data_IF_824211096645
#
_entry.id   IF_824211096645
#
_cell.length_a   1.000
_cell.length_b   1.000
_cell.length_c   1.000
_cell.angle_alpha   90.00
_cell.angle_beta   90.00
_cell.angle_gamma   90.00
#
_symmetry.space_group_name_H-M   'P 1'
#
loop_
_entity.id
_entity.type
_entity.pdbx_description
1 polymer ?
#
# COMPACT_ATOMS: atom_id res chain seq x y z
N UNK A 1 3.90 -11.48 -7.12
CA UNK A 1 3.94 -10.35 -6.99
C UNK A 1 2.32 -9.66 -6.74
N UNK A 2 1.37 -9.93 -8.12
CA UNK A 2 -0.05 -9.52 -7.95
C UNK A 2 -0.84 -10.08 -7.11
N UNK A 3 -0.69 -11.19 -6.17
CA UNK A 3 -1.73 -11.59 -5.38
C UNK A 3 -0.95 -11.23 -3.54
N UNK A 4 0.17 -10.98 -3.82
CA UNK A 4 1.11 -9.73 -2.91
C UNK A 4 0.17 -8.42 -2.63
N UNK A 5 0.39 -7.60 -3.20
CA UNK A 5 -0.37 -6.50 -3.93
C UNK A 5 -1.99 -6.37 -3.32
N UNK A 6 -2.79 -7.21 -3.80
CA UNK A 6 -4.12 -7.40 -3.50
C UNK A 6 -4.11 -7.66 -1.75
N UNK A 7 -3.39 -8.61 -1.79
CA UNK A 7 -3.46 -8.94 0.48
C UNK A 7 -3.29 -7.38 0.70
N UNK A 8 -1.95 -6.89 0.29
CA UNK A 8 -2.16 -5.12 1.10
C UNK A 8 -2.91 -4.22 0.89
N UNK A 9 -3.78 -4.12 -0.54
CA UNK A 9 -4.67 -3.51 -0.81
C UNK A 9 -6.40 -3.76 0.24
N UNK A 10 -5.74 -4.80 0.66
CA UNK A 10 -7.47 -5.39 1.49
C UNK A 10 -7.26 -4.78 2.64
N UNK A 11 -5.92 -4.78 3.18
CA UNK A 11 -5.36 -4.65 4.60
C UNK A 11 -5.43 -3.35 4.60
N UNK A 12 -4.92 -2.54 3.63
CA UNK A 12 -5.28 -0.84 3.95
C UNK A 12 -6.70 -0.52 3.92
N UNK A 13 -7.82 -1.27 2.78
CA UNK A 13 -8.96 -1.28 2.76
C UNK A 13 -9.46 -1.20 4.43
N UNK A 14 -8.96 -2.04 5.18
CA UNK A 14 -9.52 -2.64 6.69
C UNK A 14 -9.46 -1.80 7.38
N UNK A 15 -7.64 -0.91 7.29
CA UNK A 15 -7.67 0.37 8.30
C UNK A 15 -8.00 1.37 7.71
N UNK A 16 -9.06 1.50 6.97
CA UNK A 16 -9.73 2.80 6.47
C UNK A 16 -9.20 3.19 5.18
N UNK A 17 -8.10 3.14 4.21
CA UNK A 17 -7.90 3.60 3.23
C UNK A 17 -8.85 3.58 2.31
N UNK A 18 -8.82 4.40 1.87
CA UNK A 18 -9.90 4.58 0.48
C UNK A 18 -9.03 4.03 -1.13
N UNK A 19 -9.46 3.54 -2.08
CA UNK A 19 -8.84 3.25 -3.14
C UNK A 19 -8.25 3.97 -3.77
N UNK A 20 -8.73 5.43 -3.21
CA UNK A 20 -7.82 6.50 -3.87
C UNK A 20 -6.58 6.72 -3.72
N UNK A 21 -6.81 6.81 -1.98
CA UNK A 21 -5.67 6.86 -1.28
C UNK A 21 -4.41 6.11 -1.74
N UNK A 22 -4.89 4.39 -1.61
CA UNK A 22 -3.42 3.65 -1.94
C UNK A 22 -3.47 3.63 -3.65
N UNK A 23 -4.38 3.98 -4.09
CA UNK A 23 -3.56 4.17 -5.56
C UNK A 23 -2.52 5.57 -5.45
N UNK A 24 -2.46 6.78 -5.24
CA UNK A 24 -1.98 7.52 -4.65
C UNK A 24 -0.52 7.68 -4.04
N UNK A 25 -0.36 6.59 -2.95
CA UNK A 25 0.51 5.90 -2.42
C UNK A 25 1.55 5.14 -3.38
N UNK A 26 0.77 4.50 -3.98
CA UNK A 26 1.69 3.32 -5.46
C UNK A 26 1.97 4.63 -6.18
N UNK A 27 1.40 5.29 -7.04
CA UNK A 27 2.26 5.62 -7.82
C UNK A 27 3.11 7.28 -7.21
N UNK A 28 3.49 7.80 -6.08
CA UNK A 28 4.34 8.12 -5.20
C UNK A 28 5.36 7.30 -5.35
N UNK A 29 5.38 6.02 -4.52
CA UNK A 29 6.08 5.42 -4.48
C UNK A 29 6.90 4.33 -5.96
N UNK A 30 6.23 4.76 -6.74
CA UNK A 30 6.98 3.85 -8.49
C UNK A 30 7.42 5.30 -8.75
N UNK A 31 6.66 6.37 -8.01
CA UNK A 31 7.25 7.51 -9.33
C UNK A 31 6.65 7.75 -10.77
N UNK A 32 5.77 7.30 -10.80
CA UNK A 32 4.62 6.77 -12.01
C UNK A 32 3.60 6.79 -12.11
N UNK A 33 2.91 7.03 -12.75
CA UNK A 33 1.52 7.39 -12.82
C UNK A 33 0.37 6.06 -13.00
N UNK A 34 1.03 5.16 -13.23
CA UNK A 34 0.73 3.58 -13.12
C UNK A 34 1.40 2.74 -12.76
N UNK A 35 0.70 1.06 -12.00
CA UNK A 35 1.96 -0.13 -11.65
C UNK A 35 1.78 -1.00 -12.88
N UNK A 36 2.93 -0.69 -13.17
CA UNK A 36 3.58 -1.74 -14.49
C UNK A 36 3.72 -3.19 -13.49
N UNK A 37 2.88 -3.84 -14.04
CA UNK A 37 3.08 -5.47 -13.11
C UNK A 37 4.13 -6.37 -13.48
N UNK A 38 4.79 -5.39 -14.72
CA UNK A 38 5.64 -6.57 -15.70
C UNK A 38 6.99 -6.25 -15.07
N UNK A 39 7.13 -4.95 -14.31
CA UNK A 39 8.40 -4.21 -14.23
C UNK A 39 8.20 -4.33 -12.65
N UNK A 40 9.48 -5.71 -12.15
CA UNK A 40 9.99 -5.82 -10.97
C UNK A 40 10.15 -4.80 -9.92
N UNK A 41 10.79 -4.08 -10.50
CA UNK A 41 11.35 -3.03 -9.36
C UNK A 41 9.76 -2.13 -8.89
N UNK A 42 8.94 -1.93 -10.16
CA UNK A 42 8.04 -1.20 -10.00
C UNK A 42 6.81 -1.78 -8.38
N UNK A 43 6.94 -3.01 -9.15
CA UNK A 43 6.35 -4.18 -7.54
C UNK A 43 6.60 -4.17 -6.40
N UNK A 44 8.00 -4.13 -6.55
CA UNK A 44 8.79 -3.69 -5.35
C UNK A 44 8.78 -2.91 -4.68
N UNK A 45 9.14 -1.53 -5.02
CA UNK A 45 8.47 0.02 -4.31
C UNK A 45 6.89 0.09 -4.17
N UNK A 46 6.15 -0.34 -4.94
CA UNK A 46 4.85 -0.62 -4.25
C UNK A 46 4.45 -1.55 -3.37
N UNK A 47 5.07 -2.81 -2.95
CA UNK A 47 4.99 -4.03 -1.45
C UNK A 47 5.44 -2.96 -0.76
N UNK A 48 6.68 -2.36 -0.69
CA UNK A 48 7.24 -1.66 0.55
C UNK A 48 6.69 -0.33 1.10
N UNK A 49 5.88 0.45 -0.08
CA UNK A 49 5.37 1.78 0.26
C UNK A 49 3.77 1.26 0.75
N UNK A 50 3.19 0.00 0.66
CA UNK A 50 2.36 -0.60 1.21
C UNK A 50 2.34 -1.35 2.52
N UNK A 51 3.36 -1.51 2.46
CA UNK A 51 3.52 -2.38 3.83
C UNK A 51 3.87 -1.17 4.77
N UNK A 52 4.47 -0.02 4.63
CA UNK A 52 4.54 0.90 5.57
C UNK A 52 3.54 1.57 5.75
N UNK A 53 2.85 1.71 5.07
CA UNK A 53 1.57 2.44 5.05
C UNK A 53 0.63 1.52 5.88
N UNK A 54 0.64 0.05 5.90
CA UNK A 54 0.00 -0.71 6.41
C UNK A 54 0.54 -0.73 7.96
N UNK A 55 1.63 -0.60 8.70
CA UNK A 55 2.20 -0.18 9.70
C UNK A 55 2.14 0.66 10.42
N UNK A 56 1.89 1.56 9.74
CA UNK A 56 1.42 3.13 10.06
C UNK A 56 0.42 3.05 10.88
N UNK A 57 -0.86 2.73 9.52
CA UNK A 57 -2.17 2.72 9.86
C UNK A 57 -2.31 1.51 11.31
N UNK A 58 -1.80 0.18 11.44
CA UNK A 58 -2.09 -0.28 12.42
C UNK A 58 -0.93 -0.04 13.84
N UNK A 59 0.07 0.63 13.49
CA UNK A 59 0.58 1.57 14.67
C UNK A 59 -0.64 2.56 15.31
N UNK A 60 -1.14 3.01 14.40
CA UNK A 60 -2.18 3.95 14.62
C UNK A 60 -3.36 4.08 15.53
N UNK A 61 -3.97 2.70 14.89
CA UNK A 61 -4.90 1.72 15.59
C UNK A 61 -4.34 1.59 17.12
N UNK A 62 -3.46 0.84 17.23
CA UNK A 62 -3.04 0.17 18.30
C UNK A 62 -2.44 1.35 19.31
N UNK A 63 -2.23 2.59 18.71
CA UNK A 63 -1.81 3.54 20.00
C UNK A 63 -2.89 4.63 20.88
N UNK A 64 -3.87 4.46 19.73
CA UNK A 64 -5.01 5.36 20.29
C UNK A 64 -5.84 4.12 20.91
N UNK A 65 -6.39 2.84 21.05
CA UNK A 65 -6.83 2.10 21.79
C UNK A 65 -6.28 1.63 23.30
N UNK A 66 -6.44 3.32 24.19
CA UNK A 66 -6.01 3.59 25.64
C UNK A 66 -7.15 4.29 25.95
#
# INVERSE_FOLDING_TARGET
>A
MKQRIQQLFKRLALLGYCSFEIKSIIEEAIGAQELDIGNDSHCADAIVALEKYVKLGSHFSNCYSK
#
